data_IF_292039648310
#
_entry.id   IF_292039648310
#
_cell.length_a   1.000
_cell.length_b   1.000
_cell.length_c   1.000
_cell.angle_alpha   90.00
_cell.angle_beta   90.00
_cell.angle_gamma   90.00
#
_symmetry.space_group_name_H-M   'P 1'
#
loop_
_entity.id
_entity.type
_entity.pdbx_description
1 polymer ?
#
# COMPACT_ATOMS: atom_id res chain seq x y z
N UNK A 1 -25.66 -14.36 22.05
CA UNK A 1 -23.86 -15.38 21.96
C UNK A 1 -22.98 -14.25 21.66
N UNK A 2 -22.11 -13.61 22.68
CA UNK A 2 -21.52 -12.20 21.90
C UNK A 2 -20.41 -12.81 21.75
N UNK A 3 -20.17 -12.51 20.36
CA UNK A 3 -18.77 -12.75 19.53
C UNK A 3 -18.04 -12.20 19.81
N UNK A 4 -16.88 -12.50 20.78
CA UNK A 4 -15.71 -11.73 21.36
C UNK A 4 -15.12 -11.34 20.18
N UNK A 5 -14.76 -10.23 20.45
CA UNK A 5 -14.05 -9.25 19.08
C UNK A 5 -12.66 -9.81 18.97
N UNK A 6 -12.38 -10.08 17.91
CA UNK A 6 -11.19 -10.58 17.52
C UNK A 6 -9.80 -9.24 17.18
N UNK A 7 -9.35 -9.20 18.29
CA UNK A 7 -8.51 -8.03 18.30
C UNK A 7 -6.97 -8.67 17.49
N UNK A 8 -6.13 -7.54 17.26
CA UNK A 8 -5.01 -7.88 17.15
C UNK A 8 -3.96 -7.91 18.47
N UNK A 9 -3.05 -8.98 18.88
CA UNK A 9 -3.10 -9.12 20.26
C UNK A 9 -1.56 -8.84 19.92
N UNK A 10 -0.65 -8.35 18.93
CA UNK A 10 1.13 -8.51 18.82
C UNK A 10 1.53 -7.12 19.46
N UNK A 11 2.58 -7.07 19.49
CA UNK A 11 3.59 -5.75 19.92
C UNK A 11 2.63 -4.13 19.11
N UNK A 12 2.19 -3.46 19.44
CA UNK A 12 2.60 -1.98 19.52
C UNK A 12 3.04 -1.47 18.39
N UNK A 13 2.71 -0.65 17.21
CA UNK A 13 3.79 0.29 16.59
C UNK A 13 4.30 1.02 17.03
N UNK A 14 6.00 1.50 17.05
CA UNK A 14 6.31 2.31 17.57
C UNK A 14 5.43 3.76 17.97
N UNK A 15 5.76 4.26 18.92
CA UNK A 15 4.84 6.04 19.13
C UNK A 15 4.94 6.57 18.33
N UNK A 16 6.26 7.14 17.17
CA UNK A 16 6.93 7.59 16.32
C UNK A 16 6.67 7.15 14.59
N UNK A 17 5.46 6.90 14.01
CA UNK A 17 5.64 5.97 13.08
C UNK A 17 4.28 6.33 12.16
N UNK A 18 5.09 5.98 10.94
CA UNK A 18 4.67 6.66 9.61
C UNK A 18 4.59 5.41 8.85
N UNK A 19 3.29 5.28 8.61
CA UNK A 19 2.99 3.72 8.09
C UNK A 19 3.10 3.57 6.34
N UNK A 20 2.90 5.19 5.80
CA UNK A 20 3.08 5.39 4.26
C UNK A 20 4.75 4.85 3.93
N UNK A 21 5.46 5.13 4.79
CA UNK A 21 7.07 5.39 4.97
C UNK A 21 7.06 3.86 5.63
N UNK A 22 6.71 2.95 5.92
CA UNK A 22 7.28 1.63 6.34
C UNK A 22 6.90 0.61 5.32
N UNK A 23 5.01 0.66 4.66
CA UNK A 23 4.77 0.04 3.63
C UNK A 23 5.27 0.28 2.78
N UNK A 24 6.20 1.14 1.92
CA UNK A 24 6.91 1.17 0.89
C UNK A 24 7.81 1.24 0.99
N UNK A 25 9.18 0.78 2.34
CA UNK A 25 10.07 0.49 2.37
C UNK A 25 10.93 -0.55 1.17
N UNK A 26 9.74 -1.31 0.62
CA UNK A 26 10.56 -2.07 -0.14
C UNK A 26 10.67 -1.81 -1.49
N UNK A 27 9.97 -0.48 -2.31
CA UNK A 27 10.33 0.43 -3.25
C UNK A 27 11.99 0.62 -3.17
N UNK A 28 13.26 0.92 -2.21
CA UNK A 28 14.61 0.89 -2.63
C UNK A 28 15.02 -0.58 -2.65
N UNK A 29 14.52 -1.62 -2.62
CA UNK A 29 14.98 -2.74 -2.50
C UNK A 29 14.74 -3.97 -3.86
N UNK A 30 13.47 -3.30 -4.34
CA UNK A 30 12.50 -4.13 -4.86
C UNK A 30 11.62 -3.08 -6.10
N UNK A 31 12.22 -1.60 -6.75
CA UNK A 31 11.38 -1.03 -7.04
C UNK A 31 10.15 -1.29 -8.31
N UNK A 32 10.85 -2.45 -8.98
CA UNK A 32 10.11 -2.63 -10.20
C UNK A 32 8.99 -4.13 -9.91
N UNK A 33 8.94 -4.65 -9.02
CA UNK A 33 8.42 -5.36 -8.42
C UNK A 33 6.90 -4.49 -8.38
N UNK A 34 5.82 -5.54 -8.79
CA UNK A 34 4.03 -4.91 -8.61
C UNK A 34 3.55 -5.12 -7.33
N UNK A 35 3.07 -4.01 -7.23
CA UNK A 35 2.72 -3.11 -5.41
C UNK A 35 1.14 -3.43 -5.36
N UNK A 36 0.59 -2.97 -6.77
CA UNK A 36 -0.63 -2.36 -6.52
C UNK A 36 -1.46 -2.93 -7.90
N UNK A 37 -2.33 -3.96 -7.76
CA UNK A 37 -3.23 -3.78 -9.35
C UNK A 37 -4.74 -3.82 -8.65
N UNK A 38 -4.65 -2.54 -9.86
CA UNK A 38 -6.25 -2.18 -10.02
C UNK A 38 -7.28 -2.03 -10.84
N UNK A 39 -8.26 -3.17 -10.56
CA UNK A 39 -9.06 -3.51 -11.36
C UNK A 39 -10.44 -2.83 -11.50
N UNK A 40 -10.55 -2.14 -12.75
CA UNK A 40 -11.80 -1.04 -12.55
C UNK A 40 -13.05 -1.42 -13.01
N UNK A 41 -13.46 -2.91 -14.00
CA UNK A 41 -13.60 -3.86 -13.99
C UNK A 41 -13.40 -5.07 -13.92
N UNK A 42 -14.17 -5.75 -13.55
CA UNK A 42 -14.30 -7.56 -12.92
C UNK A 42 -14.54 -8.14 -14.27
N UNK A 43 -15.37 -7.66 -15.10
CA UNK A 43 -15.28 -8.69 -16.61
C UNK A 43 -14.19 -8.42 -17.50
N UNK A 44 -13.43 -7.65 -17.40
CA UNK A 44 -12.57 -7.06 -18.38
C UNK A 44 -11.23 -7.90 -18.32
N UNK A 45 -10.60 -8.67 -19.37
CA UNK A 45 -9.05 -8.97 -19.33
C UNK A 45 -8.50 -8.24 -18.13
N UNK A 46 -7.40 -9.29 -17.53
CA UNK A 46 -6.65 -8.96 -16.22
C UNK A 46 -5.48 -7.73 -17.13
N UNK A 47 -5.15 -7.52 -18.44
CA UNK A 47 -4.17 -7.13 -18.96
C UNK A 47 -4.67 -5.53 -19.23
N UNK A 48 -5.67 -5.31 -19.15
CA UNK A 48 -6.20 -3.79 -18.83
C UNK A 48 -6.07 -3.25 -16.86
N UNK A 49 -5.91 -4.12 -16.41
CA UNK A 49 -5.97 -3.82 -15.01
C UNK A 49 -4.86 -2.77 -14.71
N UNK A 50 -5.00 -1.66 -14.27
CA UNK A 50 -3.92 -0.92 -13.87
C UNK A 50 -3.12 -1.75 -12.99
N UNK A 51 -1.75 -1.73 -13.30
CA UNK A 51 -0.49 -2.46 -12.66
C UNK A 51 0.83 -1.37 -12.19
N UNK A 52 1.00 -1.08 -10.86
CA UNK A 52 1.77 -0.21 -10.50
C UNK A 52 2.86 -1.06 -9.49
N UNK A 53 3.95 -0.36 -9.63
CA UNK A 53 5.11 -0.84 -9.33
C UNK A 53 5.15 -0.46 -8.01
N UNK A 54 6.22 -0.78 -6.58
CA UNK A 54 6.38 -0.20 -5.68
C UNK A 54 7.24 0.88 -5.59
N UNK A 55 7.91 1.35 -7.01
CA UNK A 55 8.68 2.40 -7.47
C UNK A 55 7.78 3.64 -7.59
N UNK A 56 6.67 2.85 -8.66
CA UNK A 56 5.86 4.14 -9.79
C UNK A 56 4.68 4.78 -8.13
N UNK A 57 4.40 3.39 -7.08
CA UNK A 57 3.84 4.01 -5.74
C UNK A 57 4.24 4.91 -5.00
N UNK A 58 5.60 4.68 -4.56
CA UNK A 58 6.30 5.57 -3.61
C UNK A 58 6.63 7.35 -4.15
N UNK A 59 6.86 6.91 -5.48
CA UNK A 59 6.90 8.35 -5.99
C UNK A 59 5.30 8.83 -6.10
N UNK A 60 4.20 8.42 -6.44
CA UNK A 60 3.17 8.63 -6.39
C UNK A 60 2.57 9.32 -5.12
N UNK A 61 3.12 8.44 -3.79
CA UNK A 61 2.74 8.79 -2.94
C UNK A 61 2.99 10.07 -2.34
N UNK A 62 4.55 10.50 -2.50
CA UNK A 62 5.22 11.55 -2.23
C UNK A 62 5.09 12.97 -3.08
N UNK A 63 3.93 12.89 -4.33
CA UNK A 63 4.11 13.85 -5.51
C UNK A 63 2.65 14.46 -4.21
N UNK A 64 1.77 13.75 -3.95
CA UNK A 64 0.30 13.33 -3.59
C UNK A 64 0.56 14.31 -1.96
N UNK A 65 1.47 13.68 -1.16
CA UNK A 65 1.76 14.05 0.20
C UNK A 65 2.71 15.89 -0.11
N UNK A 66 3.23 15.80 -0.97
CA UNK A 66 3.91 17.35 -1.39
C UNK A 66 2.45 18.35 -1.65
N UNK A 67 1.86 17.69 -2.55
CA UNK A 67 0.85 19.15 -3.01
C UNK A 67 -0.24 19.12 -2.10
N UNK A 68 -0.38 18.43 -0.92
CA UNK A 68 -1.19 18.68 0.30
C UNK A 68 -1.10 19.02 1.50
N UNK A 69 0.42 19.86 1.34
CA UNK A 69 1.30 20.25 2.58
C UNK A 69 0.73 21.80 2.00
#
# INVERSE_FOLDING_TARGET
>A
MSGARRGYAGEQPPERFNMARYCLAAARATPDKVALVVVSDAQAPVERAETWTYGQLDEAVRRVAAGLR
#
